data_IF_708546524880
#
_entry.id   IF_708546524880
#
_cell.length_a   1.000
_cell.length_b   1.000
_cell.length_c   1.000
_cell.angle_alpha   90.00
_cell.angle_beta   90.00
_cell.angle_gamma   90.00
#
_symmetry.space_group_name_H-M   'P 1'
#
loop_
_entity.id
_entity.type
_entity.pdbx_description
1 polymer ?
#
# COMPACT_ATOMS: atom_id res chain seq x y z
N UNK A 1 0.10 19.50 5.13
CA UNK A 1 -0.92 17.62 5.33
C UNK A 1 -1.79 17.77 4.27
N UNK A 2 -1.34 17.11 3.24
CA UNK A 2 -2.35 16.48 2.52
C UNK A 2 -1.42 15.89 1.26
N UNK A 3 -0.67 14.93 1.59
CA UNK A 3 -0.11 13.75 0.35
C UNK A 3 -0.87 12.55 0.12
N UNK A 4 -2.04 13.15 -0.34
CA UNK A 4 -2.54 12.72 -1.06
C UNK A 4 -1.98 11.45 -2.57
N UNK A 5 -1.79 10.38 -1.58
CA UNK A 5 -1.42 9.14 -1.93
C UNK A 5 -2.22 8.58 -3.25
N UNK A 6 -2.26 8.49 -4.42
CA UNK A 6 -2.78 7.85 -5.69
C UNK A 6 -3.63 6.54 -5.07
N UNK A 7 -4.71 5.93 -5.41
CA UNK A 7 -5.19 4.67 -5.34
C UNK A 7 -4.34 3.45 -6.25
N UNK A 8 -3.88 2.26 -5.81
CA UNK A 8 -3.82 1.20 -6.71
C UNK A 8 -4.70 0.96 -7.35
N UNK A 9 -4.99 0.84 -9.17
CA UNK A 9 -5.84 0.29 -9.34
C UNK A 9 -5.55 -0.36 -10.72
N UNK A 10 -3.87 -0.45 -11.05
CA UNK A 10 -3.87 -1.02 -12.03
C UNK A 10 -2.81 -2.07 -11.20
N UNK A 11 -2.24 -3.36 -12.14
CA UNK A 11 -1.13 -4.03 -11.93
C UNK A 11 -0.31 -3.15 -11.57
N UNK A 12 0.77 -2.53 -12.09
CA UNK A 12 1.55 -1.54 -12.72
C UNK A 12 1.80 -0.42 -11.54
N UNK A 13 0.78 -0.05 -10.78
CA UNK A 13 0.69 0.84 -9.86
C UNK A 13 0.97 -0.27 -8.67
N UNK A 14 0.38 -1.08 -8.73
CA UNK A 14 0.57 -2.86 -7.91
C UNK A 14 2.13 -3.01 -7.16
N UNK A 15 2.62 -3.57 -9.14
CA UNK A 15 3.75 -3.42 -9.03
C UNK A 15 5.17 -2.75 -8.01
N UNK A 16 4.91 -1.28 -8.53
CA UNK A 16 5.57 0.02 -7.75
C UNK A 16 5.61 -0.09 -6.39
N UNK A 17 4.15 -0.68 -5.70
CA UNK A 17 3.87 -0.40 -4.34
C UNK A 17 4.55 -1.14 -3.29
N UNK A 18 4.87 -2.30 -3.19
CA UNK A 18 5.96 -3.06 -2.09
C UNK A 18 7.13 -2.37 -2.32
N UNK A 19 7.66 -2.26 -3.47
CA UNK A 19 9.57 -1.56 -3.56
C UNK A 19 9.55 -0.26 -2.40
N UNK A 20 8.35 0.84 -2.95
CA UNK A 20 8.28 1.95 -1.96
C UNK A 20 7.44 1.72 -0.88
N UNK A 21 7.01 0.21 -0.67
CA UNK A 21 7.28 0.11 0.94
C UNK A 21 8.29 -0.35 1.71
N UNK A 22 9.17 -1.11 0.37
CA UNK A 22 10.58 -1.34 1.90
C UNK A 22 11.06 -0.47 1.95
N UNK A 23 11.14 1.06 0.91
CA UNK A 23 11.98 1.90 0.58
C UNK A 23 11.41 2.94 2.24
N UNK A 24 10.42 3.10 2.57
CA UNK A 24 9.97 3.58 3.11
C UNK A 24 9.74 3.20 4.71
N UNK A 25 10.18 1.35 4.94
CA UNK A 25 10.00 0.55 5.69
C UNK A 25 11.18 1.35 6.79
N UNK A 26 12.02 2.08 6.83
CA UNK A 26 12.55 2.63 7.66
C UNK A 26 12.28 4.28 8.44
N UNK A 27 11.11 4.85 7.90
CA UNK A 27 10.71 5.94 8.53
C UNK A 27 10.89 6.31 9.78
N UNK A 28 11.30 7.16 9.94
CA UNK A 28 10.83 7.61 11.64
C UNK A 28 9.61 7.57 11.73
N UNK A 29 8.80 7.07 13.36
CA UNK A 29 7.67 7.54 14.24
C UNK A 29 6.88 9.28 14.03
N UNK A 30 5.76 9.18 13.66
CA UNK A 30 5.53 10.78 13.57
C UNK A 30 6.02 11.48 11.97
N UNK A 31 7.11 10.78 11.16
CA UNK A 31 6.96 11.31 10.07
C UNK A 31 6.37 11.43 8.90
N UNK A 32 6.33 12.23 8.15
CA UNK A 32 5.09 12.63 7.18
C UNK A 32 5.69 10.83 5.96
N UNK A 33 6.90 10.16 6.01
CA UNK A 33 7.21 9.12 5.83
C UNK A 33 6.18 7.38 6.04
N UNK A 34 6.38 8.10 7.17
CA UNK A 34 5.27 7.05 8.09
C UNK A 34 4.17 7.07 8.18
N UNK A 35 3.63 7.91 7.90
CA UNK A 35 1.96 8.18 7.22
C UNK A 35 1.83 8.07 6.29
N UNK A 36 2.60 7.84 4.69
CA UNK A 36 2.68 7.40 3.66
C UNK A 36 3.06 6.01 3.88
N UNK A 37 3.69 5.34 4.52
CA UNK A 37 4.07 3.69 4.26
C UNK A 37 2.67 3.23 5.17
N UNK A 38 1.88 3.99 5.98
CA UNK A 38 0.65 2.83 6.70
C UNK A 38 -0.27 3.09 5.43
N UNK A 39 -0.44 4.30 4.70
CA UNK A 39 -1.27 4.75 3.94
C UNK A 39 -0.94 3.97 2.23
N UNK A 40 0.11 3.62 1.93
CA UNK A 40 0.75 2.32 1.58
C UNK A 40 0.22 0.60 1.36
N UNK A 41 0.39 0.83 2.94
CA UNK A 41 0.03 -0.43 3.29
C UNK A 41 -1.64 -0.76 2.94
N UNK A 42 -2.33 -0.10 3.31
CA UNK A 42 -3.84 -0.03 3.27
C UNK A 42 -3.99 -0.09 1.50
N UNK A 43 -3.91 0.80 1.13
CA UNK A 43 -3.51 0.78 -0.64
C UNK A 43 -3.69 -0.40 -1.06
N UNK A 44 -2.25 -0.91 -1.04
CA UNK A 44 -1.71 -2.23 -1.31
C UNK A 44 -3.22 -3.44 -0.77
N UNK A 45 -3.43 -3.44 -0.23
CA UNK A 45 -4.62 -4.76 0.63
C UNK A 45 -5.71 -4.53 0.19
N UNK A 46 -6.34 -2.96 -0.58
CA UNK A 46 -7.65 -2.89 -1.21
C UNK A 46 -7.48 -3.57 -2.47
N UNK A 47 -6.12 -3.07 -3.40
CA UNK A 47 -6.22 -3.42 -4.15
C UNK A 47 -5.64 -5.00 -4.62
N UNK A 48 -5.16 -5.81 -3.71
CA UNK A 48 -5.75 -7.24 -3.20
C UNK A 48 -6.56 -7.77 -2.77
N UNK A 49 -7.40 -6.93 -1.99
CA UNK A 49 -8.51 -7.93 -1.35
C UNK A 49 -9.38 -7.69 -2.64
N UNK A 50 -9.57 -6.30 -3.30
CA UNK A 50 -10.65 -6.58 -4.50
C UNK A 50 -9.98 -7.08 -5.57
N UNK A 51 -8.80 -7.47 -5.80
CA UNK A 51 -7.89 -8.52 -6.57
C UNK A 51 -8.34 -10.00 -6.69
N UNK A 52 -7.80 -10.53 -5.42
CA UNK A 52 -8.03 -11.64 -4.85
C UNK A 52 -8.49 -11.91 -4.03
N UNK A 53 -9.97 -11.41 -3.88
CA UNK A 53 -11.34 -11.60 -2.81
C UNK A 53 -12.22 -13.04 -3.34
N UNK A 54 -11.38 -13.79 -4.49
CA UNK A 54 -11.91 -15.56 -4.52
C UNK A 54 -11.26 -15.87 -4.17
N UNK A 55 -10.02 -16.12 -3.91
CA UNK A 55 -9.25 -17.41 -3.24
C UNK A 55 -8.87 -17.22 -1.43
N UNK A 56 -9.34 -16.79 -0.80
CA UNK A 56 -9.48 -16.49 0.46
C UNK A 56 -10.76 -17.80 0.73
N UNK A 57 -10.65 -19.12 0.12
CA UNK A 57 -11.01 -20.23 1.07
C UNK A 57 -10.46 -20.56 2.16
N UNK A 58 -10.73 -20.28 3.04
CA UNK A 58 -10.53 -20.11 4.91
C UNK A 58 -9.67 -21.83 4.80
N UNK A 59 -8.55 -21.93 5.02
CA UNK A 59 -7.68 -23.17 6.13
C UNK A 59 -7.23 -22.63 6.92
#
# INVERSE_FOLDING_TARGET
MNTTRKPIRTDADYQSAPQLFETLSGAEPDSPEADQLEKLGILIDQYETARFSVSRTVQ
#
